data_IF_188354663808
#
_entry.id   IF_188354663808
#
_cell.length_a   1.000
_cell.length_b   1.000
_cell.length_c   1.000
_cell.angle_alpha   90.00
_cell.angle_beta   90.00
_cell.angle_gamma   90.00
#
_symmetry.space_group_name_H-M   'P 1'
#
loop_
_entity.id
_entity.type
_entity.pdbx_description
1 polymer ?
#
# COMPACT_ATOMS: atom_id res chain seq x y z
N UNK A 1 -8.60 14.77 -0.72
CA UNK A 1 -7.36 13.71 -1.34
C UNK A 1 -6.93 13.93 -2.99
N UNK A 2 -8.70 13.37 -3.58
CA UNK A 2 -8.55 13.40 -5.13
C UNK A 2 -8.13 14.64 -5.67
N UNK A 3 -8.27 15.77 -5.61
CA UNK A 3 -8.04 16.78 -5.68
C UNK A 3 -6.19 17.26 -5.91
N UNK A 4 -5.54 16.40 -4.83
CA UNK A 4 -4.18 16.30 -5.10
C UNK A 4 -3.72 15.36 -6.20
N UNK A 5 -4.58 14.43 -6.01
CA UNK A 5 -4.06 13.40 -7.03
C UNK A 5 -3.93 13.50 -8.54
N UNK A 6 -4.50 14.34 -8.88
CA UNK A 6 -5.04 15.06 -10.44
C UNK A 6 -3.42 15.39 -10.88
N UNK A 7 -2.66 16.19 -9.72
CA UNK A 7 -1.22 16.89 -9.87
C UNK A 7 -0.45 15.40 -10.03
N UNK A 8 -0.43 14.77 -9.62
CA UNK A 8 0.86 13.39 -9.38
C UNK A 8 1.00 13.31 -10.98
N UNK A 9 2.40 12.79 -11.34
CA UNK A 9 2.27 11.75 -12.88
C UNK A 9 1.16 10.81 -12.91
N UNK A 10 0.72 10.96 -13.61
CA UNK A 10 -0.63 9.50 -14.44
C UNK A 10 0.25 8.30 -15.37
N UNK A 11 0.11 7.35 -15.06
CA UNK A 11 0.11 6.54 -15.97
C UNK A 11 -1.03 5.29 -16.57
N UNK A 12 -1.68 5.41 -17.35
CA UNK A 12 -2.88 4.38 -17.53
C UNK A 12 -2.58 3.06 -17.32
N UNK A 13 -2.43 1.81 -16.80
CA UNK A 13 -1.85 0.52 -17.48
C UNK A 13 -2.91 -0.08 -18.67
N UNK A 14 -3.07 -0.51 -19.52
CA UNK A 14 -4.04 -1.53 -20.25
C UNK A 14 -3.28 -3.14 -19.17
N UNK A 15 -2.50 -3.67 -19.06
CA UNK A 15 -2.69 -4.62 -18.39
C UNK A 15 -3.08 -5.13 -17.31
N UNK A 16 -3.59 -4.28 -16.32
CA UNK A 16 -4.29 -4.39 -15.09
C UNK A 16 -6.04 -4.28 -15.48
N UNK A 17 -6.69 -5.56 -15.57
CA UNK A 17 -8.15 -6.08 -15.79
C UNK A 17 -8.94 -4.50 -16.04
N UNK A 18 -8.52 -4.06 -17.02
CA UNK A 18 -9.16 -3.02 -17.48
C UNK A 18 -8.41 -1.83 -18.22
N UNK A 19 -8.96 -0.46 -18.09
CA UNK A 19 -7.54 0.51 -18.28
C UNK A 19 -7.74 1.22 -16.67
N UNK A 20 -6.66 1.07 -15.93
CA UNK A 20 -6.28 1.64 -14.80
C UNK A 20 -5.31 2.56 -14.73
N UNK A 21 -5.82 3.92 -14.13
CA UNK A 21 -4.95 4.80 -13.94
C UNK A 21 -3.95 4.98 -12.32
N UNK A 22 -2.74 4.74 -12.84
CA UNK A 22 -2.22 4.83 -11.47
C UNK A 22 -1.42 6.09 -11.45
N UNK A 23 -1.05 6.52 -10.15
CA UNK A 23 -0.37 8.29 -9.68
C UNK A 23 0.98 7.73 -8.82
N UNK A 24 2.05 8.32 -9.52
CA UNK A 24 2.95 8.40 -8.84
C UNK A 24 3.37 9.10 -7.70
N UNK A 25 3.50 8.47 -6.12
CA UNK A 25 3.89 9.23 -5.35
C UNK A 25 4.85 8.64 -4.38
N UNK A 26 5.92 9.42 -3.98
CA UNK A 26 6.86 8.72 -3.38
C UNK A 26 8.04 7.31 -4.01
N UNK A 27 8.01 7.94 -5.51
CA UNK A 27 8.46 7.13 -6.11
C UNK A 27 7.69 5.78 -6.45
N UNK A 28 6.56 5.32 -5.66
CA UNK A 28 5.77 4.04 -6.31
C UNK A 28 4.38 4.72 -6.43
N UNK A 29 4.15 3.79 -7.92
CA UNK A 29 2.90 3.95 -8.63
C UNK A 29 1.75 2.66 -8.27
N UNK A 30 0.56 3.62 -7.56
CA UNK A 30 -0.44 3.10 -7.16
C UNK A 30 -1.90 3.25 -7.93
N UNK A 31 -3.02 2.76 -7.72
CA UNK A 31 -3.85 3.18 -7.68
C UNK A 31 -4.49 4.30 -6.29
N UNK A 32 -5.31 5.07 -6.29
CA UNK A 32 -5.32 6.25 -5.74
C UNK A 32 -5.44 5.95 -4.37
N UNK A 33 -7.04 5.24 -4.13
CA UNK A 33 -7.36 4.31 -3.20
C UNK A 33 -5.71 3.71 -1.97
N UNK A 34 -5.15 3.22 -2.69
CA UNK A 34 -3.98 2.66 -1.86
C UNK A 34 -2.78 3.87 -1.15
N UNK A 35 -2.47 4.84 -1.87
CA UNK A 35 -1.86 6.03 -1.91
C UNK A 35 -3.01 6.82 -0.40
N UNK A 36 -3.90 6.82 -0.42
CA UNK A 36 -4.98 7.83 0.43
C UNK A 36 -4.99 6.51 1.98
N UNK A 37 -4.68 4.98 1.81
CA UNK A 37 -4.29 4.97 2.87
C UNK A 37 -3.18 4.95 3.64
N UNK A 38 -2.19 4.77 2.78
CA UNK A 38 -1.05 5.16 2.72
C UNK A 38 -0.55 6.48 3.68
N UNK A 39 -0.86 8.01 3.13
CA UNK A 39 -0.22 8.49 3.18
C UNK A 39 -1.23 8.98 4.89
N UNK A 40 -2.73 8.96 4.95
CA UNK A 40 -3.36 8.61 6.43
C UNK A 40 -2.83 7.63 7.17
N UNK A 41 -2.06 6.48 6.98
CA UNK A 41 -1.27 5.46 7.82
C UNK A 41 0.10 6.57 8.53
N UNK A 42 0.79 7.12 7.15
CA UNK A 42 1.81 8.45 7.73
C UNK A 42 1.61 9.50 8.48
N UNK A 43 -0.10 9.78 8.44
CA UNK A 43 0.03 10.90 9.40
C UNK A 43 -0.88 10.67 10.88
N UNK A 44 -1.26 9.34 10.68
CA UNK A 44 -2.28 8.74 11.74
C UNK A 44 -1.52 8.14 12.78
N UNK A 45 -0.76 6.69 12.48
CA UNK A 45 -0.54 5.53 12.72
C UNK A 45 0.48 6.01 14.02
N UNK A 46 0.49 5.60 15.09
CA UNK A 46 1.55 5.91 16.39
C UNK A 46 1.94 4.25 16.44
N UNK A 47 3.18 3.94 16.15
CA UNK A 47 3.43 2.77 16.68
C UNK A 47 4.00 2.64 17.66
N UNK A 48 3.90 1.67 18.62
CA UNK A 48 4.52 1.16 19.89
C UNK A 48 5.74 0.23 19.47
N UNK A 49 6.65 0.61 20.88
CA UNK A 49 7.69 -0.43 20.18
C UNK A 49 7.52 -1.87 20.57
N UNK A 50 6.14 -2.66 21.31
CA UNK A 50 5.67 -3.84 20.96
C UNK A 50 5.86 -4.11 19.39
N UNK A 51 5.36 -2.69 18.70
CA UNK A 51 4.56 -3.55 17.36
C UNK A 51 5.43 -4.26 16.10
N UNK A 52 4.82 -5.26 15.77
CA UNK A 52 5.81 -6.10 14.61
C UNK A 52 4.79 -5.88 13.27
N UNK A 53 5.45 -5.22 11.88
CA UNK A 53 5.27 -4.66 11.06
C UNK A 53 5.32 -6.56 10.03
N UNK A 54 4.42 -6.79 9.14
CA UNK A 54 4.84 -7.33 8.55
C UNK A 54 5.21 -6.97 7.10
N UNK A 55 5.76 -6.88 6.31
CA UNK A 55 5.38 -6.31 5.21
C UNK A 55 5.91 -7.31 3.54
N UNK A 56 5.47 -7.27 2.63
CA UNK A 56 5.67 -8.03 1.27
C UNK A 56 5.21 -7.24 -0.08
N UNK A 57 5.54 -7.42 -0.82
CA UNK A 57 5.22 -7.01 -2.39
C UNK A 57 3.49 -7.99 -2.20
N UNK A 58 2.68 -7.09 -3.09
CA UNK A 58 1.29 -7.76 -3.31
C UNK A 58 1.85 -9.40 -3.30
N UNK A 59 1.18 -10.39 -2.97
CA UNK A 59 0.86 -11.83 -3.70
C UNK A 59 2.43 -12.45 -3.77
N UNK A 60 3.61 -11.99 -2.68
CA UNK A 60 4.39 -12.68 -2.30
C UNK A 60 4.34 -13.39 -0.92
N UNK A 61 3.23 -14.29 -0.89
CA UNK A 61 2.75 -14.83 0.49
C UNK A 61 2.88 -14.18 1.45
N UNK A 62 2.08 -12.83 1.69
CA UNK A 62 1.52 -12.71 2.74
C UNK A 62 0.95 -12.96 3.71
N UNK A 63 0.04 -14.10 3.33
CA UNK A 63 -0.97 -14.66 4.26
C UNK A 63 -0.02 -15.76 4.90
N UNK A 64 0.93 -16.22 4.31
CA UNK A 64 1.55 -17.43 4.55
C UNK A 64 2.31 -16.91 5.79
N UNK A 65 2.99 -15.74 5.50
CA UNK A 65 3.66 -14.89 6.83
C UNK A 65 3.20 -14.32 7.90
N UNK A 66 1.74 -13.85 7.57
CA UNK A 66 0.62 -13.72 8.41
C UNK A 66 0.50 -15.03 9.61
N UNK A 67 -0.17 -15.99 9.16
CA UNK A 67 0.04 -17.20 9.68
C UNK A 67 1.12 -17.73 10.49
N UNK A 68 2.69 -17.77 9.78
CA UNK A 68 3.49 -18.77 10.60
C UNK A 68 3.89 -17.28 11.80
N UNK A 69 3.95 -15.87 11.97
CA UNK A 69 4.14 -14.75 12.71
C UNK A 69 3.17 -14.61 13.76
N UNK A 70 2.11 -15.32 13.52
CA UNK A 70 0.98 -15.26 14.59
C UNK A 70 1.15 -16.53 15.36
N UNK A 71 1.55 -17.96 14.70
CA UNK A 71 1.80 -18.79 15.56
C UNK A 71 2.78 -18.83 16.07
N UNK A 72 3.84 -17.86 16.08
CA UNK A 72 5.39 -17.70 17.05
C UNK A 72 4.90 -16.74 17.90
N UNK A 73 4.56 -16.17 17.55
CA UNK A 73 4.68 -14.76 18.92
C UNK A 73 3.23 -15.35 20.01
N UNK A 74 2.20 -16.25 19.63
CA UNK A 74 0.89 -16.68 20.59
C UNK A 74 1.93 -18.20 21.18
#
# INVERSE_FOLDING_TARGET
MEEMFKTFPQYTSSWLKGKLTLYKYQDFWNVPEFHEGGILAQQSFEARPSDVFICSPPKAGTTWLKALAFAIVT
#
